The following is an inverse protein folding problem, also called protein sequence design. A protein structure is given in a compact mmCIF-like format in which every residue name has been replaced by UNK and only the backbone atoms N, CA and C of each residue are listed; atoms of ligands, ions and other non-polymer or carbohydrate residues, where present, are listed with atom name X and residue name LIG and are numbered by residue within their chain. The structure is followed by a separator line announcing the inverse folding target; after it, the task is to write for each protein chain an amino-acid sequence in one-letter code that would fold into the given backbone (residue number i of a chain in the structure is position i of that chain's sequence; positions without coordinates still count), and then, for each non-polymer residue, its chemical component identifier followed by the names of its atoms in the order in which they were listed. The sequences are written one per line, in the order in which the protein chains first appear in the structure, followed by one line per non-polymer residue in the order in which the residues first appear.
data_IF_385863607233
#
_entry.id   IF_385863607233
#
_cell.length_a   1.000
_cell.length_b   1.000
_cell.length_c   1.000
_cell.angle_alpha   90.00
_cell.angle_beta   90.00
_cell.angle_gamma   90.00
#
_symmetry.space_group_name_H-M   'P 1'
#
loop_
_entity.id
_entity.type
_entity.pdbx_description
1 polymer ?
#
# COMPACT_ATOMS: atom_id res chain seq x y z
N UNK A 1 -13.95 -17.11 -17.99
CA UNK A 1 -14.10 -16.13 -17.63
C UNK A 1 -13.68 -15.50 -16.65
N UNK A 2 -12.37 -15.58 -15.55
CA UNK A 2 -11.45 -14.99 -14.74
C UNK A 2 -10.62 -14.11 -15.33
N UNK A 3 -9.77 -14.37 -16.17
CA UNK A 3 -8.67 -13.77 -16.78
C UNK A 3 -8.92 -12.00 -17.38
N UNK A 4 -10.03 -12.11 -17.87
CA UNK A 4 -10.96 -10.61 -18.53
C UNK A 4 -10.77 -9.67 -17.13
N UNK A 5 -11.52 -10.45 -16.49
CA UNK A 5 -11.25 -9.15 -15.44
C UNK A 5 -10.33 -9.26 -14.21
N UNK A 6 -9.44 -10.04 -14.16
CA UNK A 6 -7.95 -9.79 -13.40
C UNK A 6 -7.37 -8.44 -14.06
N UNK A 7 -7.08 -8.41 -15.76
CA UNK A 7 -6.67 -7.22 -16.46
C UNK A 7 -7.26 -6.33 -16.46
N UNK A 8 -8.73 -6.15 -16.49
CA UNK A 8 -9.52 -5.16 -15.88
C UNK A 8 -9.14 -4.33 -15.03
N UNK A 9 -8.88 -4.93 -13.41
CA UNK A 9 -8.65 -4.71 -11.85
C UNK A 9 -7.07 -3.93 -11.93
N UNK A 10 -6.72 -4.35 -12.54
CA UNK A 10 -4.80 -4.27 -12.62
C UNK A 10 -4.62 -2.60 -13.33
N UNK A 11 -5.66 -2.45 -14.72
CA UNK A 11 -5.30 -1.25 -15.56
C UNK A 11 -6.25 -0.24 -14.27
N UNK A 12 -7.12 -0.84 -13.54
CA UNK A 12 -8.28 0.02 -13.15
C UNK A 12 -6.90 0.70 -11.80
N UNK A 13 -6.19 0.19 -11.29
CA UNK A 13 -5.30 0.60 -10.09
C UNK A 13 -4.18 1.64 -10.39
N UNK A 14 -3.88 1.42 -11.99
CA UNK A 14 -3.10 2.81 -12.26
C UNK A 14 -3.94 4.20 -12.16
N UNK A 15 -5.16 4.32 -12.28
CA UNK A 15 -5.99 5.14 -11.97
C UNK A 15 -6.39 5.28 -10.22
N UNK A 16 -6.15 5.18 -9.59
CA UNK A 16 -6.09 5.09 -7.81
C UNK A 16 -5.32 5.59 -7.35
N UNK A 17 -5.68 6.44 -6.89
CA UNK A 17 -4.48 8.00 -5.72
C UNK A 17 -4.26 7.25 -4.70
N UNK A 18 -4.53 5.91 -4.42
CA UNK A 18 -4.17 5.19 -2.95
C UNK A 18 -3.61 4.10 -3.36
N UNK A 19 -3.17 3.96 -4.37
CA UNK A 19 -2.21 2.27 -4.67
C UNK A 19 -0.66 3.36 -5.65
N UNK A 20 0.35 3.31 -4.81
CA UNK A 20 1.14 3.30 -6.03
C UNK A 20 2.21 1.74 -6.02
N UNK A 21 2.73 1.87 -7.66
CA UNK A 21 3.11 0.85 -8.09
C UNK A 21 4.42 1.26 -8.76
N UNK A 22 5.91 1.11 -8.15
CA UNK A 22 6.96 1.98 -8.64
C UNK A 22 7.65 0.55 -9.30
N UNK A 23 8.45 0.62 -10.14
CA UNK A 23 9.40 -0.06 -10.89
C UNK A 23 10.48 -0.57 -10.20
N UNK A 24 10.70 -1.68 -10.14
CA UNK A 24 11.41 -2.45 -9.67
C UNK A 24 13.04 -1.71 -9.79
N UNK A 25 13.56 -1.10 -10.97
CA UNK A 25 14.64 -0.42 -11.07
C UNK A 25 14.08 1.02 -10.80
N UNK A 26 13.56 1.47 -10.27
CA UNK A 26 13.07 2.92 -9.56
C UNK A 26 13.00 2.97 -8.38
N UNK A 27 13.07 1.21 -7.73
CA UNK A 27 13.72 1.23 -6.28
C UNK A 27 14.99 1.04 -5.64
N UNK A 28 15.18 0.17 -6.86
CA UNK A 28 16.95 -0.27 -6.54
C UNK A 28 17.79 1.31 -7.08
N UNK A 29 17.35 2.28 -7.63
CA UNK A 29 18.07 3.25 -7.87
C UNK A 29 18.13 4.39 -7.41
N UNK A 30 16.77 4.01 -6.03
CA UNK A 30 16.58 5.72 -5.21
C UNK A 30 15.85 6.29 -5.94
N UNK A 31 14.71 6.35 -6.56
CA UNK A 31 13.85 7.07 -7.54
C UNK A 31 12.70 7.15 -6.82
N UNK A 32 12.18 6.57 -6.04
CA UNK A 32 11.26 6.26 -5.41
C UNK A 32 10.97 8.01 -4.27
N UNK A 33 10.15 8.61 -4.64
CA UNK A 33 10.16 9.60 -3.76
C UNK A 33 9.18 10.02 -2.73
N UNK A 34 8.56 8.28 -2.27
CA UNK A 34 7.95 8.45 -0.70
C UNK A 34 8.88 7.31 -0.47
N UNK A 35 9.83 7.23 -0.43
CA UNK A 35 11.15 6.78 0.53
C UNK A 35 11.34 8.17 1.61
N UNK A 36 10.85 8.01 2.93
CA UNK A 36 11.70 8.86 4.01
C UNK A 36 10.41 10.09 4.05
N UNK A 37 9.79 10.08 3.05
CA UNK A 37 8.58 11.26 2.57
C UNK A 37 7.12 10.52 3.06
N UNK A 38 6.56 9.33 3.46
CA UNK A 38 5.19 8.86 3.29
C UNK A 38 4.18 9.61 4.06
N UNK A 39 3.89 10.13 5.06
CA UNK A 39 3.52 11.15 6.38
C UNK A 39 3.41 12.76 5.11
N UNK A 40 4.43 12.63 5.05
CA UNK A 40 4.49 14.58 4.36
C UNK A 40 3.85 14.28 2.73
N UNK A 41 4.06 13.48 2.10
CA UNK A 41 3.57 13.57 0.46
C UNK A 41 2.57 12.75 0.47
N UNK A 42 2.32 11.38 1.01
CA UNK A 42 1.08 10.81 0.85
C UNK A 42 0.09 11.07 2.00
N UNK A 43 0.47 10.88 3.36
CA UNK A 43 -0.79 10.75 4.51
C UNK A 43 -0.91 12.54 4.80
N UNK A 44 -0.13 13.25 4.63
CA UNK A 44 -0.50 14.61 5.31
C UNK A 44 -0.37 15.04 6.50
N UNK A 45 0.07 14.00 7.29
CA UNK A 45 -0.13 14.11 8.83
C UNK A 45 1.61 13.59 9.25
N UNK A 46 1.61 13.17 10.59
CA UNK A 46 2.57 13.04 11.45
C UNK A 46 2.30 11.53 12.15
N UNK A 47 1.33 10.97 12.02
CA UNK A 47 0.90 9.55 12.36
C UNK A 47 1.49 8.58 12.26
N UNK A 48 1.91 7.34 12.98
CA UNK A 48 2.87 6.26 13.09
C UNK A 48 2.27 5.19 11.80
N UNK A 49 2.98 4.77 10.96
CA UNK A 49 3.39 4.33 9.60
C UNK A 49 3.29 2.58 10.34
N UNK A 50 2.11 2.21 9.78
CA UNK A 50 2.17 0.07 9.88
C UNK A 50 1.84 -0.31 8.75
N UNK A 51 2.90 -0.93 8.42
CA UNK A 51 2.82 -1.59 7.63
C UNK A 51 2.19 -3.67 7.04
N UNK A 52 1.70 -3.65 6.07
CA UNK A 52 1.31 -5.23 6.49
C UNK A 52 1.77 -5.34 5.59
N UNK A 53 2.80 -7.06 5.33
CA UNK A 53 3.69 -7.71 4.50
C UNK A 53 2.24 -8.43 3.90
N UNK A 54 2.25 -8.98 2.91
CA UNK A 54 1.46 -9.86 1.92
C UNK A 54 0.09 -9.67 2.00
N UNK A 55 -0.43 -8.32 1.73
CA UNK A 55 -1.74 -7.73 2.21
C UNK A 55 -2.69 -8.67 1.38
N UNK A 56 -2.33 -9.15 0.43
CA UNK A 56 -3.48 -10.12 -0.77
C UNK A 56 -4.53 -8.92 -0.52
N UNK A 57 -5.94 -9.15 -0.31
CA UNK A 57 -6.95 -8.31 -0.94
C UNK A 57 -6.82 -6.88 -0.12
N UNK A 58 -6.22 -6.51 1.03
CA UNK A 58 -5.99 -5.70 1.91
C UNK A 58 -7.61 -5.58 2.86
N UNK A 59 -8.00 -6.27 3.19
CA UNK A 59 -9.20 -6.44 3.95
C UNK A 59 -8.44 -5.83 5.52
N UNK A 60 -7.45 -6.82 6.26
CA UNK A 60 -6.80 -6.50 7.29
C UNK A 60 -6.26 -4.69 6.97
N UNK A 61 -5.09 -4.14 6.08
CA UNK A 61 -5.37 -2.72 6.39
C UNK A 61 -6.47 -2.14 6.45
N UNK A 62 -7.43 -2.58 5.38
CA UNK A 62 -8.71 -1.34 5.21
C UNK A 62 -9.64 -1.51 6.94
N UNK A 63 -9.61 -2.82 7.39
CA UNK A 63 -10.30 -2.89 9.06
C UNK A 63 -9.21 -2.35 9.81
N UNK A 64 -8.19 -2.27 9.96
CA UNK A 64 -7.18 -2.00 10.99
C UNK A 64 -7.02 0.09 10.23
N UNK A 65 -7.34 0.20 9.56
CA UNK A 65 -7.13 1.74 8.91
C UNK A 65 -9.08 2.23 9.92
N UNK A 66 -10.26 1.89 9.35
CA UNK A 66 -11.32 1.66 10.17
C UNK A 66 -11.13 2.14 11.61
N UNK A 67 -10.70 1.36 12.26
CA UNK A 67 -10.65 0.66 13.87
C UNK A 67 -9.99 1.90 14.15
N UNK A 68 -8.29 2.39 13.69
CA UNK A 68 -7.43 3.29 14.38
C UNK A 68 -7.20 4.05 13.29
N UNK A 69 -8.23 5.73 13.18
CA UNK A 69 -8.07 6.49 12.71
C UNK A 69 -6.56 7.48 12.65
N UNK A 70 -6.29 7.56 13.49
CA UNK A 70 -4.61 7.94 14.49
C UNK A 70 -3.46 7.19 14.23
N UNK A 71 -3.65 6.32 13.22
CA UNK A 71 -2.41 5.29 12.61
C UNK A 71 -2.53 5.18 11.05
N UNK A 72 -1.78 5.16 9.79
CA UNK A 72 -1.67 5.30 8.57
C UNK A 72 -0.99 3.99 8.51
N UNK A 73 -1.94 3.37 7.69
CA UNK A 73 -1.76 1.96 6.84
C UNK A 73 -1.27 1.78 5.75
N UNK A 74 0.01 1.38 5.07
CA UNK A 74 0.46 0.63 3.90
C UNK A 74 0.40 -1.48 3.82
N UNK A 75 -0.44 -1.20 2.76
CA UNK A 75 -0.86 -2.88 2.52
C UNK A 75 0.45 -2.93 1.37
N UNK A 76 1.18 -3.86 1.52
CA UNK A 76 2.32 -4.53 0.49
C UNK A 76 1.77 -5.85 -0.52
N UNK A 77 1.90 -6.14 -1.55
CA UNK A 77 1.89 -7.16 -2.64
C UNK A 77 2.05 -7.21 -3.81
N UNK A 78 2.61 -8.43 -4.25
CA UNK A 78 3.16 -7.59 -5.41
C UNK A 78 2.01 -8.03 -6.76
N UNK A 79 0.89 -8.99 -6.59
CA UNK A 79 -0.45 -9.08 -7.11
C UNK A 79 -1.03 -7.73 -7.20
N UNK A 80 -0.95 -6.96 -8.01
CA UNK A 80 -2.27 -5.85 -7.89
C UNK A 80 -3.26 -6.13 -8.23
N UNK A 81 -3.63 -8.04 -8.47
CA UNK A 81 -5.35 -7.98 -9.01
C UNK A 81 -5.75 -8.12 -7.50
N UNK A 82 -5.09 -8.18 -6.23
CA UNK A 82 -5.78 -9.10 -5.20
C UNK A 82 -5.91 -7.21 -4.54
N UNK A 83 -4.78 -6.78 -4.60
CA UNK A 83 -4.74 -5.03 -4.11
C UNK A 83 -5.75 -3.98 -4.42
N UNK A 84 -6.42 -4.46 -5.63
CA UNK A 84 -7.43 -3.98 -6.32
C UNK A 84 -8.68 -3.71 -5.59
N UNK A 85 -9.20 -5.04 -4.54
CA UNK A 85 -10.18 -4.50 -3.57
C UNK A 85 -10.20 -4.01 -2.29
N UNK A 86 -8.96 -3.95 -1.66
CA UNK A 86 -8.67 -2.87 -0.70
C UNK A 86 -8.73 -1.41 -1.06
N UNK A 87 -8.04 -1.15 -1.79
CA UNK A 87 -7.92 -0.37 -2.94
C UNK A 87 -9.54 0.48 -3.21
N UNK A 88 -10.31 -0.34 -3.74
CA UNK A 88 -11.36 0.27 -4.15
C UNK A 88 -12.65 0.88 -2.90
N UNK A 89 -12.32 -0.23 -2.06
CA UNK A 89 -13.47 -0.39 -0.90
C UNK A 89 -12.50 1.38 0.01
N UNK A 90 -11.59 1.65 0.15
CA UNK A 90 -11.23 2.74 0.76
C UNK A 90 -11.53 3.73 -0.27
N UNK A 91 -11.49 3.58 -1.44
CA UNK A 91 -11.73 5.00 -2.12
C UNK A 91 -13.02 5.42 -1.73
N UNK A 92 -14.41 3.97 -2.14
CA UNK A 92 -15.38 4.35 -2.07
C UNK A 92 -16.16 4.90 -0.37
N UNK A 93 -15.67 4.05 0.45
CA UNK A 93 -15.77 4.56 1.53
C UNK A 93 -14.99 5.54 2.31
N UNK A 94 -13.90 6.20 1.59
CA UNK A 94 -13.49 7.78 2.17
C UNK A 94 -12.26 7.27 3.22
N UNK A 95 -11.59 6.22 3.54
CA UNK A 95 -11.11 5.56 4.38
C UNK A 95 -9.46 6.68 3.82
N UNK A 96 -9.09 7.62 4.35
CA UNK A 96 -7.74 7.81 4.13
C UNK A 96 -6.57 7.71 4.62
N UNK A 97 -6.01 7.04 5.30
CA UNK A 97 -5.27 6.82 6.64
C UNK A 97 -4.67 5.11 6.17
N UNK A 98 -4.91 4.72 4.60
CA UNK A 98 -4.95 3.53 4.49
C UNK A 98 -4.52 3.59 2.88
N UNK A 99 -3.21 3.08 2.55
CA UNK A 99 -2.71 2.85 0.96
C UNK A 99 -1.88 1.49 0.46
N UNK A 100 -1.71 1.57 -0.55
CA UNK A 100 -1.36 0.15 -1.18
C UNK A 100 -0.05 0.39 -1.92
N UNK A 101 0.75 -0.43 -1.84
CA UNK A 101 1.83 -0.23 -2.50
C UNK A 101 2.44 -2.03 -3.66
N UNK A 102 2.22 -1.75 -4.73
CA UNK A 102 2.63 -3.07 -5.40
C UNK A 102 3.93 -3.21 -5.47
N UNK A 103 4.51 -4.31 -4.69
CA UNK A 103 6.21 -4.44 -5.11
C UNK A 103 6.30 -5.85 -3.99
N UNK A 104 7.54 -5.93 -4.29
CA UNK A 104 7.92 -7.17 -3.89
C UNK A 104 8.44 -6.77 -2.50
N UNK A 105 8.21 -7.48 -1.48
CA UNK A 105 8.51 -7.05 -0.16
C UNK A 105 9.67 -7.48 0.44
N UNK A 106 10.80 -7.69 -0.25
CA UNK A 106 12.14 -7.87 -0.42
C UNK A 106 13.07 -6.55 -1.07
N UNK A 107 11.78 -5.52 -1.60
CA UNK A 107 12.50 -4.30 -1.29
C UNK A 107 12.16 -3.36 -0.48
N UNK A 108 11.58 -3.80 1.21
CA UNK A 108 10.76 -2.85 1.80
C UNK A 108 11.98 -1.86 1.96
N UNK A 109 13.27 -2.29 2.14
CA UNK A 109 14.31 -0.78 2.50
C UNK A 109 14.45 0.15 1.14
N UNK A 110 13.75 -0.56 -0.03
CA UNK A 110 13.78 1.09 -1.08
C UNK A 110 12.74 1.63 -0.83
N UNK A 111 11.48 1.30 -0.14
CA UNK A 111 9.84 1.61 0.10
C UNK A 111 10.00 2.79 0.88
N UNK A 112 10.77 2.35 2.42
CA UNK A 112 10.74 3.06 3.72
C UNK A 112 12.44 3.34 4.04
N UNK A 113 12.61 4.84 4.69
CA UNK A 113 13.54 4.87 5.01
C UNK A 113 13.85 4.33 6.32
N UNK A 114 15.28 4.53 7.47
CA UNK A 114 15.26 3.76 8.62
C UNK A 114 14.36 4.39 9.81
N UNK A 115 13.71 4.06 10.50
CA UNK A 115 12.90 4.86 11.17
C UNK A 115 11.47 5.32 10.70
N UNK A 116 11.10 4.47 9.41
CA UNK A 116 9.87 5.38 9.22
C UNK A 116 8.75 4.25 9.30
N UNK A 117 8.82 2.94 9.50
CA UNK A 117 8.18 1.98 10.17
C UNK A 117 7.62 2.38 11.37
N UNK A 118 6.67 2.23 12.33
CA UNK A 118 6.23 2.18 13.46
C UNK A 118 5.98 0.55 14.16
N UNK A 119 5.55 -0.22 12.53
CA UNK A 119 4.65 -1.56 13.17
C UNK A 119 4.99 -2.70 12.02
N UNK A 120 5.36 -3.59 11.88
CA UNK A 120 5.52 -4.19 11.20
C UNK A 120 4.08 -5.64 10.90
N UNK A 121 3.40 -6.08 10.16
CA UNK A 121 2.23 -6.99 10.27
C UNK A 121 2.74 -7.71 9.10
N UNK A 122 3.16 -9.18 9.80
CA UNK A 122 2.82 -10.06 8.87
C UNK A 122 2.02 -11.33 9.39
N UNK A 123 0.34 -11.45 8.69
CA UNK A 123 -0.92 -11.73 9.22
C UNK A 123 -0.69 -13.10 9.02
N UNK A 124 -0.42 -13.86 7.70
CA UNK A 124 -0.43 -15.39 7.32
C UNK A 124 0.54 -15.71 6.36
N UNK A 125 1.79 -15.57 6.70
CA UNK A 125 2.90 -16.08 5.98
C UNK A 125 2.66 -17.39 4.86
#
# INVERSE_FOLDING_TARGET
MGSKNKLKRFKENEGFKNVYQPSREDLLNDKFNLKGNWNRLAFKNSNPIVVELGCGKGEYSVGLAKMFPEKNFIGIDIKGDRIWKGAKISLSEKINNVLFVRSQIELIENIFSMDEISEIWLTFP
#
